data_IF_012971411201
#
_entry.id   IF_012971411201
#
_cell.length_a   1.000
_cell.length_b   1.000
_cell.length_c   1.000
_cell.angle_alpha   90.00
_cell.angle_beta   90.00
_cell.angle_gamma   90.00
#
_symmetry.space_group_name_H-M   'P 1'
#
loop_
_entity.id
_entity.type
_entity.pdbx_description
1 polymer ?
#
# COMPACT_ATOMS: atom_id res chain seq x y z
N UNK A 1 10.44 13.43 -6.70
CA UNK A 1 10.96 12.20 -6.18
C UNK A 1 9.78 13.19 -4.39
N UNK A 2 8.84 11.86 -3.94
CA UNK A 2 8.13 11.53 -2.78
C UNK A 2 8.34 10.73 -2.17
N UNK A 3 8.47 11.32 -0.65
CA UNK A 3 8.77 10.05 0.58
C UNK A 3 7.94 10.08 1.57
N UNK A 4 7.14 9.41 2.19
CA UNK A 4 6.49 9.52 3.11
C UNK A 4 5.88 8.15 3.77
N UNK A 5 5.31 7.66 4.89
CA UNK A 5 4.20 7.39 5.91
C UNK A 5 3.14 6.98 5.56
N UNK A 6 2.59 5.89 4.72
CA UNK A 6 1.34 5.84 5.07
C UNK A 6 0.67 4.58 6.47
N UNK A 7 -0.44 5.10 7.22
CA UNK A 7 -0.66 4.92 8.29
C UNK A 7 -2.29 4.13 8.10
N UNK A 8 -2.66 3.01 8.23
CA UNK A 8 -4.39 2.78 8.62
C UNK A 8 -4.25 2.06 9.64
N UNK A 9 -4.95 2.67 10.64
CA UNK A 9 -5.92 1.86 11.62
C UNK A 9 -6.65 0.56 11.09
N UNK A 10 -6.32 -0.29 12.25
CA UNK A 10 -7.63 -2.00 11.77
C UNK A 10 -8.78 -1.72 11.44
N UNK A 11 -9.05 -1.85 10.02
CA UNK A 11 -10.76 -1.66 9.32
C UNK A 11 -10.49 -0.30 9.03
N UNK A 12 -9.73 0.63 9.19
CA UNK A 12 -9.61 1.67 8.32
C UNK A 12 -10.03 1.79 6.91
N UNK A 13 -10.06 2.54 6.24
CA UNK A 13 -10.60 2.85 4.39
C UNK A 13 -9.44 3.14 3.98
N UNK A 14 -8.57 2.39 3.10
CA UNK A 14 -7.83 3.10 2.50
C UNK A 14 -8.61 3.76 1.41
N UNK A 15 -7.90 4.78 1.15
CA UNK A 15 -9.02 6.15 -0.02
C UNK A 15 -7.87 6.24 -1.20
N UNK A 16 -7.08 6.21 -0.90
CA UNK A 16 -6.28 6.06 -2.26
C UNK A 16 -6.94 5.73 -3.99
N UNK A 17 -6.94 6.72 -4.45
CA UNK A 17 -7.08 6.69 -5.90
C UNK A 17 -6.26 6.47 -6.74
N UNK A 18 -6.32 5.59 -8.12
CA UNK A 18 -5.52 5.37 -8.81
C UNK A 18 -4.55 7.23 -9.53
N UNK A 19 -3.31 6.83 -9.36
CA UNK A 19 -2.50 8.24 -9.62
C UNK A 19 -1.39 8.01 -10.96
N UNK A 20 -0.98 9.21 -11.55
CA UNK A 20 0.01 8.78 -12.55
C UNK A 20 1.41 8.76 -12.33
N UNK A 21 1.67 8.36 -11.19
CA UNK A 21 3.17 7.82 -10.95
C UNK A 21 3.03 6.88 -10.10
N UNK A 22 4.06 6.03 -10.70
CA UNK A 22 4.54 5.04 -10.07
C UNK A 22 4.88 4.90 -8.35
N UNK A 23 4.47 3.77 -7.94
CA UNK A 23 4.55 3.85 -6.56
C UNK A 23 5.36 2.53 -5.69
N UNK A 24 5.92 2.41 -4.84
CA UNK A 24 6.47 1.59 -4.04
C UNK A 24 6.33 1.42 -2.87
N UNK A 25 5.68 0.65 -1.95
CA UNK A 25 5.95 0.48 -0.59
C UNK A 25 6.36 -0.50 0.39
N UNK A 26 7.73 -0.11 1.11
CA UNK A 26 8.28 -0.79 1.86
C UNK A 26 6.91 -1.68 3.20
N UNK A 27 6.58 -2.45 3.60
CA UNK A 27 5.97 -3.20 4.86
C UNK A 27 6.52 -2.81 6.18
N UNK A 28 6.61 -2.15 6.71
CA UNK A 28 7.11 -1.84 8.49
C UNK A 28 6.69 -2.66 9.43
N UNK A 29 4.79 -2.67 9.30
CA UNK A 29 4.49 -3.82 10.30
C UNK A 29 2.69 -3.67 9.65
N UNK A 30 2.42 -4.76 9.92
CA UNK A 30 0.61 -5.00 10.19
C UNK A 30 0.89 -6.05 9.40
N UNK A 31 -0.93 -6.66 9.23
CA UNK A 31 -1.56 -7.82 8.52
C UNK A 31 -2.56 -7.52 7.35
N UNK A 32 -3.39 -7.92 6.85
CA UNK A 32 -4.10 -8.08 5.60
C UNK A 32 -3.73 -8.08 4.29
N UNK A 33 -3.64 -7.30 3.30
CA UNK A 33 -3.52 -7.98 2.23
C UNK A 33 -3.69 -5.88 1.07
N UNK A 34 -2.70 -5.75 0.19
CA UNK A 34 -2.83 -5.21 -0.83
C UNK A 34 -3.88 -5.80 -1.68
N UNK A 35 -4.78 -4.97 -2.84
CA UNK A 35 -4.98 -5.26 -4.27
C UNK A 35 -4.69 -4.53 -5.04
N UNK A 36 -3.96 -4.93 -5.81
CA UNK A 36 -3.29 -4.35 -7.57
C UNK A 36 -3.83 -4.89 -8.54
N UNK A 37 -4.80 -3.49 -9.18
CA UNK A 37 -5.81 -4.20 -9.87
C UNK A 37 -6.50 -5.54 -9.85
N UNK A 38 -6.06 -6.38 -9.96
CA UNK A 38 -7.65 -7.55 -9.90
C UNK A 38 -6.66 -8.91 -8.72
N UNK A 39 -5.20 -8.83 -8.56
CA UNK A 39 -4.69 -9.50 -8.08
C UNK A 39 -4.25 -8.88 -6.24
N UNK A 40 -4.26 -10.08 -5.50
CA UNK A 40 -4.84 -9.76 -3.99
C UNK A 40 -2.84 -10.13 -3.30
N UNK A 41 -2.26 -9.57 -2.45
CA UNK A 41 -1.17 -9.93 -2.17
C UNK A 41 -1.00 -9.63 -0.65
N UNK A 42 -0.94 -11.09 0.25
CA UNK A 42 -1.40 -10.58 1.77
C UNK A 42 0.34 -9.59 2.28
N UNK A 43 0.21 -9.00 2.71
CA UNK A 43 1.02 -7.99 3.39
C UNK A 43 2.16 -9.01 4.89
N UNK A 44 3.59 -8.86 4.38
CA UNK A 44 4.28 -8.95 5.59
C UNK A 44 5.54 -8.20 5.30
N UNK A 45 6.29 -8.01 6.99
CA UNK A 45 7.09 -7.34 6.96
C UNK A 45 8.28 -7.42 5.88
N UNK A 46 8.94 -6.16 5.66
CA UNK A 46 10.02 -6.24 5.39
C UNK A 46 9.61 -6.76 3.45
N UNK A 47 7.89 -6.68 3.29
CA UNK A 47 7.92 -6.96 1.81
C UNK A 47 7.77 -5.31 1.42
N UNK A 48 8.72 -5.93 0.15
CA UNK A 48 8.74 -4.62 -1.23
C UNK A 48 7.17 -4.49 -2.28
N UNK A 49 6.72 -3.86 -2.64
CA UNK A 49 5.20 -3.97 -2.90
C UNK A 49 5.55 -3.06 -4.38
N UNK A 50 5.22 -3.38 -5.42
CA UNK A 50 5.22 -2.36 -6.77
C UNK A 50 3.94 -1.86 -7.28
N UNK A 51 3.31 -0.70 -7.28
CA UNK A 51 2.02 -0.12 -7.98
C UNK A 51 2.58 0.28 -9.27
N UNK A 52 1.85 0.09 -10.46
CA UNK A 52 2.41 1.05 -12.00
C UNK A 52 1.23 2.52 -11.78
N UNK A 53 1.89 3.01 -12.35
CA UNK A 53 0.96 4.53 -12.30
C UNK A 53 -0.19 3.83 -13.02
N UNK A 54 -1.68 4.95 -12.79
CA UNK A 54 -2.87 4.58 -13.30
C UNK A 54 -3.51 2.88 -12.73
N UNK A 55 -3.18 2.22 -11.93
CA UNK A 55 -3.59 0.78 -11.72
C UNK A 55 -4.13 1.35 -10.30
N UNK A 56 -5.62 0.87 -10.36
CA UNK A 56 -6.23 0.84 -9.18
C UNK A 56 -5.75 -0.33 -8.04
N UNK A 57 -5.23 0.05 -6.85
CA UNK A 57 -5.14 -0.21 -5.38
C UNK A 57 -5.20 0.45 -4.15
N UNK A 58 -5.51 -0.79 -3.18
CA UNK A 58 -5.76 -0.50 -1.88
C UNK A 58 -5.39 -1.40 -0.99
N UNK A 59 -4.91 -1.08 0.54
CA UNK A 59 -4.88 -1.82 1.41
C UNK A 59 -6.17 -2.23 1.81
N UNK A 60 -6.57 -3.31 2.58
CA UNK A 60 -7.74 -3.88 3.66
C UNK A 60 -7.83 -5.26 4.25
N UNK A 61 -8.60 -5.21 4.94
CA UNK A 61 -8.92 -6.39 5.53
C UNK A 61 -8.06 -6.86 7.15
N UNK A 62 -6.96 -5.44 7.15
CA UNK A 62 -6.05 -5.18 8.79
C UNK A 62 -6.93 -5.19 9.76
N UNK A 63 -6.58 -6.10 10.73
CA UNK A 63 -6.93 -6.22 12.33
C UNK A 63 -5.91 -5.65 13.05
N UNK A 64 -4.49 -5.66 12.80
CA UNK A 64 -3.64 -4.71 12.99
C UNK A 64 -4.01 -3.17 12.45
N UNK A 65 -2.38 -2.48 12.81
CA UNK A 65 -2.20 -0.89 12.49
C UNK A 65 -1.06 -1.34 11.42
N UNK A 66 -1.69 -1.03 9.88
CA UNK A 66 -0.73 -1.23 8.71
C UNK A 66 0.31 0.01 8.94
N UNK A 67 1.53 -0.19 8.48
CA UNK A 67 2.46 0.73 8.64
C UNK A 67 3.15 0.51 7.35
N UNK A 68 3.56 1.40 6.14
CA UNK A 68 4.60 1.25 5.01
C UNK A 68 4.63 2.31 4.91
N UNK A 69 5.89 2.46 4.23
CA UNK A 69 6.84 3.63 3.46
C UNK A 69 6.40 3.80 2.21
N UNK A 70 5.99 4.59 1.71
CA UNK A 70 5.67 4.74 0.33
C UNK A 70 7.06 6.25 -0.50
N UNK A 71 6.96 5.69 -1.77
CA UNK A 71 8.30 6.20 -2.26
C UNK A 71 7.19 6.51 -4.21
N UNK A 72 7.20 7.39 -4.02
CA UNK A 72 6.88 8.02 -5.56
C UNK A 72 8.06 8.71 -6.74
N UNK A 73 7.88 7.65 -7.43
CA UNK A 73 8.47 8.04 -9.01
C UNK A 73 7.74 9.29 -10.05
N UNK A 74 8.39 10.11 -9.51
CA UNK A 74 7.83 11.14 -11.08
C UNK A 74 8.10 10.46 -12.55
#
# INVERSE_FOLDING_TARGET
>A
MQVGILRLKPGEKDTQDPHSSDEVYLVLEGDGSIEIGKKAYSLKKDLFIFVPAEVKHRFYGNTKEILVVYFFSD
#
